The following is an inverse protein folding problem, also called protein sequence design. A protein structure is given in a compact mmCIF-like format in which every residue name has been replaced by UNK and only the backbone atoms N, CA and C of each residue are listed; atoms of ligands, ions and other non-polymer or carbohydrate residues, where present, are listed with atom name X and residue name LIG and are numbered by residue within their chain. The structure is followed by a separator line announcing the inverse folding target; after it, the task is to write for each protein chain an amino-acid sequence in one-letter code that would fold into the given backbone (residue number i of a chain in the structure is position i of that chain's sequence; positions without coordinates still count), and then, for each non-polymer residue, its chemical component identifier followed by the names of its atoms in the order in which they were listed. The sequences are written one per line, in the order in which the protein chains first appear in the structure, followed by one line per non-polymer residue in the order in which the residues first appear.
data_IF_613751314580
#
_entry.id   IF_613751314580
#
_cell.length_a   1.000
_cell.length_b   1.000
_cell.length_c   1.000
_cell.angle_alpha   90.00
_cell.angle_beta   90.00
_cell.angle_gamma   90.00
#
_symmetry.space_group_name_H-M   'P 1'
#
loop_
_entity.id
_entity.type
_entity.pdbx_description
1 polymer ?
#
# COMPACT_ATOMS: atom_id res chain seq x y z
N UNK A 1 13.22 16.51 -0.78
CA UNK A 1 13.53 16.36 -2.57
C UNK A 1 13.61 15.10 -3.08
N UNK A 2 13.32 14.55 -3.82
CA UNK A 2 13.80 13.50 -4.67
C UNK A 2 14.43 14.03 -6.08
N UNK A 3 15.37 13.49 -6.19
CA UNK A 3 16.68 13.16 -6.95
C UNK A 3 16.90 12.20 -8.17
N UNK A 4 16.27 12.32 -9.43
CA UNK A 4 15.90 11.26 -9.86
C UNK A 4 15.73 10.11 -9.67
N UNK A 5 14.20 10.16 -9.16
CA UNK A 5 13.83 9.19 -8.87
C UNK A 5 13.30 8.01 -10.05
N UNK A 6 13.92 7.09 -10.41
CA UNK A 6 13.44 6.22 -11.94
C UNK A 6 12.84 5.02 -11.69
N UNK A 7 11.79 4.94 -12.50
CA UNK A 7 10.58 3.89 -12.20
C UNK A 7 10.10 3.46 -13.80
N UNK A 8 10.03 2.18 -14.07
CA UNK A 8 9.89 1.51 -15.65
C UNK A 8 8.48 1.51 -15.75
N UNK A 9 7.81 1.71 -16.91
CA UNK A 9 6.57 1.52 -17.44
C UNK A 9 6.52 0.96 -18.72
N UNK A 10 5.16 0.93 -19.56
CA UNK A 10 5.32 0.68 -20.58
C UNK A 10 4.67 1.84 -21.29
N UNK A 11 4.41 2.44 -22.49
CA UNK A 11 4.28 3.61 -23.35
C UNK A 11 2.18 2.52 -23.76
N UNK A 12 1.60 3.10 -24.43
CA UNK A 12 0.68 2.84 -25.38
C UNK A 12 0.59 2.22 -26.26
N UNK A 13 1.89 2.00 -26.40
CA UNK A 13 2.39 0.99 -27.91
C UNK A 13 2.75 0.08 -26.90
N UNK A 14 3.17 -0.33 -25.54
CA UNK A 14 3.37 -1.64 -24.97
C UNK A 14 4.78 -1.76 -25.17
N UNK A 15 5.57 -0.34 -25.09
CA UNK A 15 7.37 -0.80 -25.05
C UNK A 15 7.73 -0.19 -23.94
N UNK A 16 8.77 -1.06 -23.49
CA UNK A 16 9.43 -0.49 -22.14
C UNK A 16 9.95 0.64 -21.76
N UNK A 17 9.67 2.22 -20.79
CA UNK A 17 10.16 3.30 -20.66
C UNK A 17 10.63 2.88 -19.68
N UNK A 18 11.42 4.27 -19.77
CA UNK A 18 12.16 4.76 -18.19
C UNK A 18 11.78 6.45 -17.99
N UNK A 19 10.85 6.69 -17.05
CA UNK A 19 10.78 7.54 -16.63
C UNK A 19 11.52 7.88 -15.02
N UNK A 20 11.72 9.19 -14.91
CA UNK A 20 12.42 9.82 -13.98
C UNK A 20 11.83 10.91 -13.15
N UNK A 21 11.54 11.03 -12.10
CA UNK A 21 11.20 12.75 -11.14
C UNK A 21 12.31 13.20 -10.32
N UNK A 22 12.04 14.39 -10.49
CA UNK A 22 12.85 15.30 -9.86
C UNK A 22 12.55 16.52 -9.28
N UNK A 23 12.37 16.39 -8.29
CA UNK A 23 11.35 17.57 -7.44
C UNK A 23 11.03 17.33 -5.80
N UNK A 24 10.16 18.33 -5.73
CA UNK A 24 9.64 18.01 -3.74
C UNK A 24 8.53 16.76 -3.75
N UNK A 25 8.95 16.17 -2.83
CA UNK A 25 7.66 15.27 -2.32
C UNK A 25 7.56 15.50 -0.94
N UNK A 26 6.36 15.60 -0.66
CA UNK A 26 5.66 16.29 0.85
C UNK A 26 4.90 15.00 1.17
N UNK A 27 5.06 14.25 2.28
CA UNK A 27 4.30 12.98 2.61
C UNK A 27 3.33 13.25 4.04
N UNK A 28 2.38 13.44 4.04
CA UNK A 28 1.32 13.72 5.87
C UNK A 28 0.92 12.07 5.80
N UNK A 29 1.49 11.96 7.59
CA UNK A 29 0.69 10.30 7.88
C UNK A 29 0.10 10.59 9.04
N UNK A 30 -0.96 10.30 8.72
CA UNK A 30 -2.04 10.38 10.26
C UNK A 30 -2.56 9.14 10.68
N UNK A 31 -2.43 8.53 11.84
CA UNK A 31 -2.34 7.07 12.32
C UNK A 31 -3.25 6.79 13.53
N UNK A 32 -3.93 6.42 13.69
CA UNK A 32 -5.22 5.81 14.84
C UNK A 32 -4.90 4.48 15.27
N UNK A 33 -4.89 4.16 16.04
CA UNK A 33 -5.29 2.62 17.43
C UNK A 33 -5.61 2.44 18.42
N UNK A 34 -7.12 1.95 18.40
CA UNK A 34 -7.22 2.09 19.36
C UNK A 34 -7.84 0.40 19.47
N UNK A 35 -7.20 -0.38 21.27
CA UNK A 35 -7.29 -1.64 21.89
C UNK A 35 -8.43 -1.46 22.85
N UNK A 36 -9.04 -2.15 23.21
CA UNK A 36 -10.11 -3.06 23.72
C UNK A 36 -10.10 -4.09 24.62
N UNK A 37 -10.17 -4.46 25.42
CA UNK A 37 -9.88 -5.39 26.60
C UNK A 37 -11.50 -6.03 27.24
N UNK A 38 -11.57 -7.59 27.09
CA UNK A 38 -12.98 -7.72 27.77
C UNK A 38 -12.31 -8.03 29.22
N UNK A 39 -13.19 -7.58 30.02
CA UNK A 39 -12.81 -7.95 31.62
C UNK A 39 -11.27 -7.75 31.58
N UNK A 40 -10.24 -6.89 31.45
CA UNK A 40 -9.19 -6.15 31.57
C UNK A 40 -8.26 -7.54 30.85
N UNK A 41 -8.46 -8.54 30.71
CA UNK A 41 -7.47 -9.72 30.67
C UNK A 41 -7.52 -9.97 28.69
N UNK A 42 -5.95 -9.22 28.33
CA UNK A 42 -5.87 -9.57 26.61
C UNK A 42 -5.66 -10.55 26.11
N UNK A 43 -5.36 -11.88 27.11
CA UNK A 43 -5.21 -13.11 27.25
C UNK A 43 -6.21 -13.86 26.67
N UNK A 44 -7.60 -13.37 26.78
CA UNK A 44 -8.91 -13.98 26.75
C UNK A 44 -9.24 -13.52 25.51
N UNK A 45 -9.54 -12.14 25.72
CA UNK A 45 -10.75 -11.58 24.49
C UNK A 45 -9.85 -10.14 24.43
N UNK A 46 -9.57 -9.37 22.93
CA UNK A 46 -9.71 -8.24 22.34
C UNK A 46 -10.16 -7.35 21.65
N UNK A 47 -10.63 -6.95 21.40
CA UNK A 47 -10.61 -6.14 19.52
C UNK A 47 -9.17 -4.64 19.42
N UNK A 48 -8.78 -5.10 18.57
CA UNK A 48 -7.89 -4.02 18.01
C UNK A 48 -8.47 -3.45 16.77
N UNK A 49 -8.75 -1.91 16.73
CA UNK A 49 -8.81 -0.89 15.57
C UNK A 49 -7.80 -0.41 15.46
N UNK A 50 -7.37 -0.58 14.21
CA UNK A 50 -6.61 0.60 13.74
C UNK A 50 -6.66 1.28 12.38
N UNK A 51 -5.87 2.44 12.09
CA UNK A 51 -6.59 3.31 10.71
C UNK A 51 -4.96 4.38 10.68
N UNK A 52 -4.93 4.42 9.14
CA UNK A 52 -3.72 4.99 8.67
C UNK A 52 -4.64 5.92 7.68
N UNK A 53 -4.32 7.13 7.57
CA UNK A 53 -4.38 7.88 6.25
C UNK A 53 -3.22 8.80 5.47
N UNK A 54 -2.90 8.96 4.43
CA UNK A 54 -1.33 9.43 4.16
C UNK A 54 -1.56 10.07 2.70
N UNK A 55 -1.40 11.09 2.42
CA UNK A 55 -1.52 12.44 1.58
C UNK A 55 0.16 12.62 1.06
N UNK A 56 0.26 12.29 -0.05
CA UNK A 56 1.46 12.91 -0.61
C UNK A 56 1.18 13.85 -1.72
N UNK A 57 2.22 14.90 -1.84
CA UNK A 57 1.68 15.95 -2.82
C UNK A 57 3.69 16.28 -3.47
N UNK A 58 3.38 16.08 -4.62
CA UNK A 58 4.54 16.03 -5.55
C UNK A 58 4.77 17.10 -6.61
N UNK A 59 5.52 17.94 -6.80
CA UNK A 59 5.66 18.75 -7.50
C UNK A 59 7.86 19.41 -7.97
N UNK A 60 7.38 19.12 -9.56
CA UNK A 60 8.66 19.07 -10.01
C UNK A 60 8.66 18.73 -11.38
N UNK A 61 10.00 17.76 -12.46
CA UNK A 61 10.17 17.62 -13.56
C UNK A 61 9.92 16.45 -13.35
N UNK A 62 9.29 15.88 -14.62
CA UNK A 62 9.50 14.01 -15.16
C UNK A 62 9.62 13.86 -16.96
N UNK A 63 11.28 13.11 -16.76
CA UNK A 63 11.84 12.99 -17.63
C UNK A 63 10.58 11.32 -18.02
N UNK A 64 10.50 11.71 -19.25
CA UNK A 64 10.41 10.46 -20.06
C UNK A 64 11.44 9.62 -21.32
N UNK A 65 11.85 8.74 -21.33
CA UNK A 65 12.65 8.22 -22.25
C UNK A 65 11.95 6.71 -22.59
N UNK A 66 11.99 6.70 -23.75
CA UNK A 66 12.12 5.16 -25.06
C UNK A 66 13.22 5.37 -25.52
N UNK A 67 13.22 4.38 -26.37
CA UNK A 67 14.16 3.95 -27.37
C UNK A 67 14.60 5.11 -28.44
N UNK A 68 14.31 6.12 -28.44
CA UNK A 68 13.88 6.69 -29.60
C UNK A 68 14.44 8.23 -29.27
N UNK A 69 13.49 8.61 -28.34
CA UNK A 69 13.62 10.01 -27.28
C UNK A 69 13.76 10.33 -26.23
N UNK A 70 14.37 11.22 -25.45
CA UNK A 70 13.97 11.90 -24.17
C UNK A 70 13.62 12.91 -23.85
N UNK A 71 12.93 13.39 -22.97
CA UNK A 71 11.77 14.62 -23.31
C UNK A 71 11.58 14.71 -21.59
N UNK A 72 11.10 16.17 -21.47
CA UNK A 72 10.91 16.60 -20.17
C UNK A 72 10.02 17.02 -20.43
N UNK A 73 8.95 17.38 -18.88
CA UNK A 73 8.15 17.88 -18.94
C UNK A 73 7.90 18.30 -17.08
N UNK A 74 7.26 19.61 -17.05
CA UNK A 74 6.40 19.73 -15.51
C UNK A 74 5.79 18.36 -15.37
N UNK A 75 5.90 17.87 -14.26
CA UNK A 75 5.04 16.76 -13.18
C UNK A 75 4.07 17.60 -11.72
N UNK A 76 3.42 17.34 -11.63
CA UNK A 76 2.38 17.56 -10.42
C UNK A 76 1.43 16.70 -9.79
N UNK A 77 1.69 16.13 -8.21
CA UNK A 77 0.80 14.83 -8.00
C UNK A 77 0.32 15.75 -6.51
N UNK A 78 -1.10 15.50 -6.36
CA UNK A 78 -1.52 15.07 -4.88
C UNK A 78 -2.44 13.62 -4.78
N UNK A 79 -1.61 12.76 -4.17
CA UNK A 79 -2.20 11.17 -3.86
C UNK A 79 -2.63 11.36 -2.59
N UNK A 80 -3.54 10.41 -2.69
CA UNK A 80 -3.94 9.28 -1.10
C UNK A 80 -4.33 8.31 -0.96
N UNK A 81 -4.05 8.27 0.53
CA UNK A 81 -4.15 6.33 0.73
C UNK A 81 -4.65 6.49 2.21
N UNK A 82 -5.80 5.42 2.62
CA UNK A 82 -6.16 5.31 3.80
C UNK A 82 -6.25 3.42 3.68
N UNK A 83 -5.78 3.42 5.19
CA UNK A 83 -6.94 1.58 5.34
C UNK A 83 -7.64 1.90 6.92
N UNK A 84 -7.95 0.70 6.92
CA UNK A 84 -8.76 0.51 8.14
C UNK A 84 -8.70 -0.86 8.45
N UNK A 85 -8.04 -1.31 9.85
CA UNK A 85 -7.95 -2.70 9.87
C UNK A 85 -8.61 -2.71 11.82
N UNK A 86 -9.27 -4.34 11.93
CA UNK A 86 -9.87 -4.59 12.89
C UNK A 86 -9.58 -6.15 12.78
N UNK A 87 -8.71 -6.39 14.15
CA UNK A 87 -8.52 -7.61 14.67
C UNK A 87 -9.19 -7.96 16.06
N UNK A 88 -10.25 -9.10 16.01
CA UNK A 88 -10.60 -9.43 17.09
C UNK A 88 -10.09 -10.81 17.66
N UNK A 89 -9.60 -11.07 18.35
CA UNK A 89 -9.11 -12.58 19.68
C UNK A 89 -10.47 -13.03 20.00
N UNK A 90 -11.25 -13.92 19.58
CA UNK A 90 -12.29 -14.65 20.33
C UNK A 90 -12.07 -15.73 20.96
N UNK A 91 -10.92 -16.34 21.41
CA UNK A 91 -10.58 -17.39 21.96
C UNK A 91 -8.86 -17.33 21.92
N UNK A 92 -8.77 -17.79 23.17
CA UNK A 92 -7.25 -17.81 23.39
C UNK A 92 -6.78 -18.32 22.35
N UNK A 93 -5.29 -17.84 22.04
CA UNK A 93 -4.35 -18.28 20.71
C UNK A 93 -5.23 -18.33 19.44
N UNK A 94 -6.67 -17.62 18.90
CA UNK A 94 -7.58 -17.34 18.05
C UNK A 94 -7.91 -15.90 17.34
N UNK A 95 -7.55 -15.13 16.37
CA UNK A 95 -7.00 -14.60 16.14
C UNK A 95 -8.42 -14.09 14.83
N UNK A 96 -9.34 -13.41 14.72
CA UNK A 96 -9.58 -13.23 12.99
C UNK A 96 -9.35 -11.50 13.13
N UNK A 97 -9.16 -11.42 11.60
CA UNK A 97 -9.06 -9.57 11.35
C UNK A 97 -9.62 -9.88 9.63
N UNK A 98 -9.85 -8.33 9.73
CA UNK A 98 -10.41 -7.75 8.23
C UNK A 98 -9.56 -6.52 7.91
N UNK A 99 -9.52 -6.40 6.72
CA UNK A 99 -8.73 -4.94 6.69
C UNK A 99 -9.00 -4.47 5.01
N UNK A 100 -9.17 -2.97 5.13
CA UNK A 100 -9.71 -2.78 4.04
C UNK A 100 -8.44 -1.74 3.29
N UNK A 101 -8.28 -1.54 2.11
CA UNK A 101 -7.29 -0.69 1.81
C UNK A 101 -7.85 0.27 0.49
N UNK A 102 -7.61 1.38 0.07
CA UNK A 102 -7.99 2.06 -0.42
C UNK A 102 -7.02 3.32 -1.02
N UNK A 103 -6.78 3.43 -2.13
CA UNK A 103 -5.56 4.72 -2.75
C UNK A 103 -6.67 5.46 -3.62
N UNK A 104 -6.30 6.56 -3.80
CA UNK A 104 -6.85 7.67 -4.41
C UNK A 104 -5.48 7.84 -5.61
N UNK A 105 -5.35 8.29 -6.76
CA UNK A 105 -4.65 8.87 -7.84
C UNK A 105 -4.47 10.03 -7.65
N UNK A 106 -6.26 10.65 -7.34
CA UNK A 106 -6.08 12.59 -6.83
C UNK A 106 -5.88 13.14 -8.42
N UNK A 107 -5.42 14.15 -8.46
CA UNK A 107 -5.20 14.90 -9.58
C UNK A 107 -3.45 14.65 -9.83
N UNK A 108 -3.15 14.29 -10.64
CA UNK A 108 -1.73 14.20 -11.46
C UNK A 108 -1.76 14.81 -12.56
N UNK A 109 -0.62 16.19 -13.18
CA UNK A 109 -0.67 16.71 -13.94
C UNK A 109 0.30 16.64 -14.79
N UNK A 110 0.69 15.85 -16.01
CA UNK A 110 2.02 15.76 -16.39
C UNK A 110 2.20 16.80 -17.63
N UNK A 111 2.92 17.33 -17.93
CA UNK A 111 3.15 18.29 -18.61
C UNK A 111 2.93 17.73 -20.12
N UNK A 112 4.27 16.80 -20.32
CA UNK A 112 4.21 16.16 -21.53
C UNK A 112 2.97 15.25 -22.39
N UNK A 113 2.00 15.85 -21.48
CA UNK A 113 0.62 14.93 -21.81
C UNK A 113 -0.45 16.26 -21.98
N UNK A 114 -0.04 17.53 -21.52
CA UNK A 114 -1.14 18.81 -21.00
C UNK A 114 -0.31 19.48 -22.64
N UNK A 115 0.62 19.57 -22.68
CA UNK A 115 1.15 20.16 -24.12
C UNK A 115 0.87 19.39 -25.03
N UNK A 116 0.46 17.86 -25.29
CA UNK A 116 -0.12 17.25 -26.44
C UNK A 116 1.24 16.55 -27.06
N UNK A 117 2.11 16.59 -26.68
CA UNK A 117 3.42 16.10 -26.76
C UNK A 117 3.13 14.26 -26.54
N UNK A 118 2.96 13.72 -25.42
CA UNK A 118 2.60 12.66 -25.13
C UNK A 118 0.84 12.45 -24.57
N UNK A 119 0.63 10.64 -24.85
CA UNK A 119 -0.75 11.09 -24.14
C UNK A 119 -1.14 10.22 -22.79
N UNK A 120 -1.78 10.13 -21.95
CA UNK A 120 -2.54 9.87 -20.97
C UNK A 120 -1.84 8.01 -20.86
N UNK A 121 -1.96 7.54 -22.02
CA UNK A 121 -1.80 6.32 -21.87
C UNK A 121 -0.08 5.72 -21.92
N UNK A 122 0.60 6.88 -21.96
CA UNK A 122 2.08 6.61 -22.20
C UNK A 122 2.97 6.35 -20.05
N UNK A 123 1.53 7.00 -19.75
CA UNK A 123 2.07 7.00 -18.48
C UNK A 123 0.83 6.36 -17.29
N UNK A 124 0.46 4.89 -17.90
CA UNK A 124 -0.44 3.79 -16.53
C UNK A 124 -0.25 3.82 -15.51
N UNK A 125 0.83 3.83 -14.60
CA UNK A 125 1.62 3.82 -13.23
C UNK A 125 1.05 5.04 -12.90
N UNK A 126 1.17 5.88 -13.35
CA UNK A 126 1.03 7.43 -12.60
C UNK A 126 -0.58 7.87 -12.67
N UNK A 127 -1.22 7.14 -13.77
CA UNK A 127 -2.67 7.68 -14.03
C UNK A 127 -3.31 6.45 -13.80
N UNK A 128 -3.03 5.71 -12.67
CA UNK A 128 -3.89 4.38 -12.51
C UNK A 128 -4.98 4.54 -11.57
N UNK A 129 -6.16 4.57 -11.50
CA UNK A 129 -7.34 4.66 -10.91
C UNK A 129 -7.33 4.83 -9.46
N UNK A 130 -8.53 3.97 -8.48
CA UNK A 130 -8.10 4.32 -7.63
C UNK A 130 -8.58 2.59 -7.01
N UNK A 131 -7.20 2.35 -6.50
CA UNK A 131 -7.13 0.76 -6.24
C UNK A 131 -7.52 0.66 -5.25
N UNK A 132 -8.42 -0.71 -4.70
CA UNK A 132 -8.67 -0.86 -3.16
C UNK A 132 -8.07 -2.70 -3.15
N UNK A 133 -8.40 -2.57 -1.55
CA UNK A 133 -7.88 -4.22 -1.57
C UNK A 133 -8.73 -4.38 -0.55
N UNK A 134 -9.44 -5.34 -0.26
CA UNK A 134 -10.37 -6.18 0.72
C UNK A 134 -9.54 -7.47 1.19
N UNK A 135 -9.11 -7.72 2.77
CA UNK A 135 -7.98 -8.60 3.12
C UNK A 135 -9.14 -8.85 4.30
N UNK A 136 -8.81 -10.24 4.38
CA UNK A 136 -9.38 -11.23 5.41
C UNK A 136 -8.02 -11.99 5.91
N UNK A 137 -7.99 -12.39 7.22
CA UNK A 137 -6.73 -13.39 8.01
C UNK A 137 -7.72 -14.30 9.26
N UNK A 138 -6.94 -15.46 9.19
CA UNK A 138 -7.26 -16.40 10.70
C UNK A 138 -5.81 -16.67 11.08
N UNK A 139 -5.50 -16.19 12.60
CA UNK A 139 -4.34 -16.64 12.74
C UNK A 139 -4.40 -17.15 14.11
N UNK A 140 -3.67 -18.35 14.01
CA UNK A 140 -4.06 -19.58 14.90
C UNK A 140 -2.11 -19.31 15.72
N UNK A 141 -1.78 -19.15 17.43
CA UNK A 141 -0.70 -19.74 17.70
C UNK A 141 -1.23 -20.28 18.90
N UNK A 142 -0.36 -21.75 18.29
CA UNK A 142 -0.48 -22.94 19.42
C UNK A 142 0.45 -22.66 20.71
N UNK A 143 1.74 -21.57 20.77
CA UNK A 143 2.67 -20.90 21.44
C UNK A 143 2.69 -19.66 21.28
N UNK A 144 3.77 -18.90 22.11
CA UNK A 144 4.52 -17.85 22.08
C UNK A 144 5.42 -17.62 21.16
N UNK A 145 5.90 -18.90 20.56
CA UNK A 145 6.91 -18.58 19.69
C UNK A 145 6.39 -19.01 18.55
N UNK A 146 5.17 -19.73 17.70
CA UNK A 146 4.76 -20.35 16.51
C UNK A 146 3.11 -19.33 16.21
N UNK A 147 3.08 -18.96 15.01
CA UNK A 147 2.26 -18.35 14.69
C UNK A 147 1.79 -18.85 13.08
N UNK A 148 0.29 -19.84 12.75
CA UNK A 148 -0.01 -20.11 11.65
C UNK A 148 -1.07 -19.10 11.24
N UNK A 149 -0.77 -18.64 10.07
CA UNK A 149 -1.79 -17.46 9.78
C UNK A 149 -2.27 -17.86 8.01
N UNK A 150 -3.80 -18.03 7.69
CA UNK A 150 -4.21 -18.14 6.55
C UNK A 150 -4.89 -16.52 6.38
N UNK A 151 -4.76 -16.08 5.20
CA UNK A 151 -5.06 -14.92 4.49
C UNK A 151 -5.72 -14.99 3.42
N UNK A 152 -6.93 -14.24 3.12
CA UNK A 152 -7.22 -14.33 1.59
C UNK A 152 -7.70 -13.06 1.41
N UNK A 153 -7.38 -12.36 -0.31
CA UNK A 153 -7.48 -10.94 -0.30
C UNK A 153 -8.34 -10.77 -1.50
N UNK A 154 -8.73 -10.26 -1.72
CA UNK A 154 -9.43 -9.50 -3.10
C UNK A 154 -8.96 -8.33 -3.10
N UNK A 155 -8.02 -7.90 -4.75
CA UNK A 155 -7.06 -6.79 -4.86
C UNK A 155 -7.27 -6.81 -6.25
N UNK A 156 -7.94 -5.31 -5.78
CA UNK A 156 -8.33 -4.55 -7.28
C UNK A 156 -7.05 -3.42 -7.76
N UNK A 157 -6.13 -3.50 -7.65
CA UNK A 157 -4.96 -2.58 -7.60
C UNK A 157 -4.86 -2.68 -9.36
N UNK A 158 -4.63 -3.30 -9.90
CA UNK A 158 -4.39 -3.59 -11.23
C UNK A 158 -5.43 -2.95 -12.45
N UNK A 159 -5.52 -2.74 -13.50
CA UNK A 159 -6.61 -2.44 -14.46
C UNK A 159 -6.77 -3.51 -14.90
N UNK A 160 -7.94 -4.38 -14.56
CA UNK A 160 -7.91 -5.68 -14.53
C UNK A 160 -9.16 -6.82 -14.34
N UNK A 161 -9.34 -7.89 -14.00
CA UNK A 161 -10.41 -8.45 -13.52
C UNK A 161 -9.54 -7.86 -11.90
N UNK A 162 -10.43 -8.77 -10.98
CA UNK A 162 -9.81 -8.30 -9.58
C UNK A 162 -9.29 -9.48 -9.10
N UNK A 163 -7.87 -9.57 -8.42
CA UNK A 163 -7.07 -10.49 -8.68
C UNK A 163 -7.18 -11.27 -7.06
N UNK A 164 -7.22 -12.94 -7.25
CA UNK A 164 -8.11 -13.28 -5.71
C UNK A 164 -6.45 -13.65 -4.67
N UNK A 165 -6.25 -13.71 -3.95
CA UNK A 165 -5.02 -14.23 -3.29
C UNK A 165 -5.24 -14.98 -1.67
N UNK A 166 -4.44 -15.65 -2.27
CA UNK A 166 -4.47 -17.23 -0.92
C UNK A 166 -3.32 -17.58 -0.21
N UNK A 167 -2.90 -16.62 1.12
CA UNK A 167 -1.67 -16.58 1.94
C UNK A 167 -1.55 -17.95 3.00
N UNK A 168 -0.61 -18.48 2.65
CA UNK A 168 -0.62 -19.59 4.19
C UNK A 168 1.14 -19.40 4.88
N UNK A 169 1.19 -18.98 6.42
CA UNK A 169 2.12 -17.80 6.21
C UNK A 169 2.50 -18.90 7.95
N UNK A 170 3.48 -19.64 8.22
CA UNK A 170 3.87 -20.10 9.16
C UNK A 170 5.50 -18.98 9.74
N UNK A 171 5.01 -18.87 11.22
CA UNK A 171 6.25 -17.71 11.73
C UNK A 171 6.94 -18.67 12.90
N UNK A 172 7.83 -18.74 13.04
CA UNK A 172 8.35 -19.46 14.14
C UNK A 172 9.46 -18.22 15.02
N UNK A 173 9.55 -18.20 16.28
CA UNK A 173 10.31 -17.14 16.50
C UNK A 173 11.13 -17.64 17.55
N UNK A 174 12.85 -17.81 17.18
CA UNK A 174 14.02 -18.10 17.65
C UNK A 174 14.62 -17.40 18.45
N UNK A 175 14.80 -17.96 19.63
CA UNK A 175 15.61 -16.74 20.73
C UNK A 175 15.39 -16.62 21.92
N UNK A 176 15.62 -16.19 22.88
CA UNK A 176 15.58 -15.67 24.27
C UNK A 176 14.63 -14.26 24.27
N UNK A 177 13.48 -14.92 24.64
CA UNK A 177 12.56 -13.60 24.91
C UNK A 177 12.54 -12.69 26.84
N UNK A 178 13.01 -11.44 26.49
CA UNK A 178 14.10 -10.85 27.44
C UNK A 178 12.38 -11.16 28.93
N UNK A 179 12.60 -11.58 29.78
CA UNK A 179 12.03 -11.53 30.94
C UNK A 179 11.17 -10.43 31.02
N UNK A 180 9.84 -11.21 31.14
CA UNK A 180 8.62 -10.00 30.96
C UNK A 180 8.77 -9.78 32.64
N UNK A 181 9.01 -8.33 32.89
CA UNK A 181 8.44 -7.51 34.37
C UNK A 181 7.30 -7.85 34.46
N UNK A 182 7.16 -8.30 35.55
CA UNK A 182 5.50 -9.30 36.09
C UNK A 182 5.23 -7.91 36.99
#
# INVERSE_FOLDING_TARGET
DAEGRKFEDRNAAGDDVLNAFSGSSETWVVDAELRWTAQGDPRRQYVKLQGEYMQRKEDGDLSYTDAVASLDGGYSSDQSGWYVQGVYQFLPRWRFGARYDSLDAGNTKIGLVQDGVLTAGDFPLLLSGSPTRTSLMLDWSPSEFSRLRAQYAWDDASAGPTDEQFFLQYIHALGAHGAHKF
#
